data_IF_235122037181
#
_entry.id   IF_235122037181
#
_cell.length_a   1.000
_cell.length_b   1.000
_cell.length_c   1.000
_cell.angle_alpha   90.00
_cell.angle_beta   90.00
_cell.angle_gamma   90.00
#
_symmetry.space_group_name_H-M   'P 1'
#
loop_
_entity.id
_entity.type
_entity.pdbx_description
1 polymer ?
#
# COMPACT_ATOMS: atom_id res chain seq x y z
N UNK A 1 24.48 14.01 -9.62
CA UNK A 1 23.01 13.34 -8.72
C UNK A 1 22.91 12.27 -8.30
N UNK A 2 21.78 11.61 -7.57
CA UNK A 2 22.03 10.62 -6.77
C UNK A 2 21.66 9.80 -7.22
N UNK A 3 21.85 8.00 -7.34
CA UNK A 3 21.67 7.38 -8.63
C UNK A 3 19.91 7.31 -8.46
N UNK A 4 19.27 6.35 -9.11
CA UNK A 4 17.92 6.04 -9.35
C UNK A 4 18.20 5.25 -10.72
N UNK A 5 16.78 4.29 -10.48
CA UNK A 5 16.09 3.04 -11.83
C UNK A 5 15.63 4.46 -12.85
N UNK A 6 15.76 4.54 -13.96
CA UNK A 6 15.73 5.23 -14.82
C UNK A 6 14.09 4.45 -15.19
N UNK A 7 12.83 5.02 -14.96
CA UNK A 7 11.74 4.96 -15.84
C UNK A 7 11.78 4.29 -17.39
N UNK A 8 11.63 3.02 -17.79
CA UNK A 8 11.59 2.65 -19.22
C UNK A 8 10.69 3.88 -20.18
N UNK A 9 10.88 3.53 -21.19
CA UNK A 9 10.28 4.54 -22.37
C UNK A 9 9.28 3.32 -22.86
N UNK A 10 7.59 3.89 -22.54
CA UNK A 10 6.07 3.01 -23.29
C UNK A 10 6.53 2.32 -24.36
N UNK A 11 7.42 2.99 -25.25
CA UNK A 11 7.42 2.12 -26.94
C UNK A 11 8.19 1.17 -26.33
N UNK A 12 9.35 0.95 -25.78
CA UNK A 12 9.94 0.02 -25.65
C UNK A 12 9.46 -1.26 -25.27
N UNK A 13 8.31 -1.38 -24.33
CA UNK A 13 7.37 -2.10 -23.35
C UNK A 13 7.09 -2.88 -24.40
N UNK A 14 7.13 -4.55 -23.66
CA UNK A 14 6.22 -5.67 -24.47
C UNK A 14 4.69 -5.18 -24.59
N UNK A 15 3.67 -5.61 -25.51
CA UNK A 15 2.93 -4.81 -25.80
C UNK A 15 1.81 -4.98 -24.80
N UNK A 16 1.66 -6.15 -23.79
CA UNK A 16 0.91 -6.45 -22.94
C UNK A 16 0.66 -5.53 -21.73
N UNK A 17 2.35 -5.09 -21.39
CA UNK A 17 2.89 -4.35 -20.40
C UNK A 17 2.31 -3.00 -20.72
N UNK A 18 2.38 -2.26 -22.11
CA UNK A 18 2.16 -0.99 -22.80
C UNK A 18 0.70 -0.85 -22.39
N UNK A 19 -0.27 -1.67 -22.57
CA UNK A 19 -1.70 -1.42 -22.72
C UNK A 19 -2.24 -1.42 -21.44
N UNK A 20 -1.19 -2.16 -20.08
CA UNK A 20 -2.01 -1.62 -18.55
C UNK A 20 -1.37 -0.37 -17.97
N UNK A 21 0.60 0.02 -18.73
CA UNK A 21 0.78 1.07 -18.86
C UNK A 21 -0.40 2.30 -18.69
N UNK A 22 -0.44 2.16 -20.05
CA UNK A 22 -1.53 3.42 -20.84
C UNK A 22 -2.79 3.74 -20.00
N UNK A 23 -2.94 2.24 -19.66
CA UNK A 23 -5.00 2.48 -18.88
C UNK A 23 -4.56 2.75 -17.67
N UNK A 24 -3.52 2.69 -16.65
CA UNK A 24 -3.19 3.00 -15.34
C UNK A 24 -1.99 3.55 -15.71
N UNK A 25 -1.75 4.85 -15.51
CA UNK A 25 -0.10 5.94 -16.19
C UNK A 25 0.19 5.86 -14.53
N UNK A 26 0.42 5.39 -13.91
CA UNK A 26 1.20 5.13 -12.29
C UNK A 26 2.48 5.05 -12.65
N UNK A 27 3.63 5.84 -12.32
CA UNK A 27 4.85 4.90 -11.75
C UNK A 27 5.44 3.96 -11.68
N UNK A 28 4.47 3.36 -10.76
CA UNK A 28 4.60 2.19 -10.01
C UNK A 28 4.49 1.34 -10.87
N UNK A 29 3.71 1.00 -12.02
CA UNK A 29 3.99 0.02 -13.03
C UNK A 29 5.00 0.11 -13.55
N UNK A 30 4.94 1.11 -14.90
CA UNK A 30 6.27 1.88 -15.17
C UNK A 30 7.85 1.07 -14.65
N UNK A 31 8.04 1.54 -13.17
CA UNK A 31 9.31 1.25 -12.65
C UNK A 31 8.74 -0.70 -12.16
N UNK A 32 7.97 -1.00 -11.77
CA UNK A 32 7.69 -2.82 -12.36
C UNK A 32 8.00 -3.14 -13.97
N UNK A 33 7.77 -2.36 -14.84
CA UNK A 33 8.02 -2.88 -16.07
C UNK A 33 9.10 -3.23 -16.20
N UNK A 34 10.77 -2.37 -15.30
CA UNK A 34 11.43 -2.55 -15.84
C UNK A 34 11.92 -3.96 -15.42
N UNK A 35 11.23 -4.95 -14.74
CA UNK A 35 11.02 -6.48 -14.39
C UNK A 35 9.76 -7.28 -14.94
N UNK A 36 10.00 -7.56 -16.19
CA UNK A 36 8.92 -7.63 -17.31
C UNK A 36 8.25 -8.97 -16.70
N UNK A 37 9.17 -10.19 -15.99
CA UNK A 37 8.58 -11.56 -15.49
C UNK A 37 8.26 -11.45 -14.29
N UNK A 38 8.15 -10.21 -13.63
CA UNK A 38 7.28 -9.87 -12.39
C UNK A 38 6.32 -9.25 -12.59
N UNK A 39 5.82 -8.38 -13.74
CA UNK A 39 4.72 -7.55 -14.03
C UNK A 39 3.97 -8.01 -13.37
N UNK A 40 3.03 -9.18 -14.05
CA UNK A 40 2.25 -9.63 -14.73
C UNK A 40 1.69 -10.38 -12.75
N UNK A 41 2.09 -11.06 -12.71
CA UNK A 41 2.21 -11.75 -10.73
C UNK A 41 1.83 -10.41 -10.10
N UNK A 42 2.72 -9.85 -10.10
CA UNK A 42 2.65 -8.49 -8.97
C UNK A 42 1.33 -7.82 -9.38
N UNK A 43 1.01 -7.37 -10.51
CA UNK A 43 -0.10 -7.15 -10.85
C UNK A 43 -1.70 -7.54 -10.68
N UNK A 44 -1.34 -9.01 -10.39
CA UNK A 44 -2.79 -10.41 -9.99
C UNK A 44 -2.73 -9.81 -8.66
N UNK A 45 -1.63 -9.79 -7.90
CA UNK A 45 -1.54 -9.73 -6.34
C UNK A 45 -1.89 -8.59 -6.28
N UNK A 46 -1.79 -7.42 -6.60
CA UNK A 46 -2.41 -6.21 -6.09
C UNK A 46 -3.59 -6.29 -6.56
N UNK A 47 -4.25 -6.78 -7.84
CA UNK A 47 -5.78 -6.56 -8.25
C UNK A 47 -6.13 -7.39 -6.75
N UNK A 48 -5.95 -8.74 -6.89
CA UNK A 48 -6.61 -9.98 -5.36
C UNK A 48 -6.53 -8.88 -4.20
N UNK A 49 -5.58 -8.23 -3.60
CA UNK A 49 -5.40 -8.06 -2.46
C UNK A 49 -6.58 -6.93 -2.44
N UNK A 50 -6.66 -5.60 -3.64
CA UNK A 50 -6.96 -4.33 -3.17
C UNK A 50 -8.87 -4.29 -3.83
N UNK A 51 -9.33 -5.59 -4.92
CA UNK A 51 -10.62 -5.83 -5.05
C UNK A 51 -11.29 -7.01 -4.84
N UNK A 52 -10.58 -7.83 -4.23
CA UNK A 52 -11.27 -9.40 -4.75
C UNK A 52 -10.98 -10.05 -2.84
N UNK A 53 -10.26 -9.54 -1.83
CA UNK A 53 -10.09 -9.34 -0.51
C UNK A 53 -12.02 -9.12 0.03
N UNK A 54 -12.13 -9.90 0.71
CA UNK A 54 -13.15 -9.36 1.85
C UNK A 54 -12.90 -8.81 2.76
N UNK A 55 -11.84 -8.68 3.28
CA UNK A 55 -11.13 -7.38 4.17
C UNK A 55 -11.99 -6.01 4.10
N UNK A 56 -12.16 -5.60 5.21
CA UNK A 56 -12.77 -4.25 4.65
C UNK A 56 -12.05 -3.01 3.99
N UNK A 57 -12.18 -2.15 2.59
CA UNK A 57 -11.21 -1.62 2.81
C UNK A 57 -10.85 -0.24 3.28
N UNK A 58 -11.97 0.02 4.18
CA UNK A 58 -11.69 1.25 5.12
C UNK A 58 -10.36 0.88 6.41
N UNK A 59 -10.90 -0.44 7.02
CA UNK A 59 -9.73 -0.75 7.52
C UNK A 59 -8.29 -1.20 6.91
N UNK A 60 -8.43 -1.55 5.94
CA UNK A 60 -7.60 -2.18 4.88
C UNK A 60 -6.53 -0.89 4.99
N UNK A 61 -7.10 0.53 4.74
CA UNK A 61 -6.49 1.63 4.21
C UNK A 61 -6.20 2.49 5.57
N UNK A 62 -6.40 1.90 6.83
CA UNK A 62 -5.76 1.97 7.95
C UNK A 62 -4.55 1.41 8.47
N UNK A 63 -4.39 0.42 7.73
CA UNK A 63 -3.13 -0.79 7.64
C UNK A 63 -1.76 -0.15 7.06
N UNK A 64 -2.85 -0.09 5.59
CA UNK A 64 -1.54 0.21 4.59
C UNK A 64 -1.24 1.66 4.57
N UNK A 65 -1.86 3.07 5.15
CA UNK A 65 -0.93 4.43 6.01
C UNK A 65 -0.27 4.53 6.62
N UNK A 66 -0.60 3.14 7.82
CA UNK A 66 0.24 2.98 9.03
C UNK A 66 2.02 2.22 8.18
N UNK A 67 1.68 1.23 7.31
CA UNK A 67 2.64 0.76 6.89
C UNK A 67 3.51 1.96 6.15
N UNK A 68 2.85 2.65 5.40
CA UNK A 68 3.39 3.75 4.60
C UNK A 68 4.35 4.89 5.28
N UNK A 69 3.72 5.07 6.27
CA UNK A 69 4.20 5.98 7.64
C UNK A 69 5.76 5.55 7.91
N UNK A 70 5.04 3.95 8.56
CA UNK A 70 6.59 3.38 9.53
C UNK A 70 7.68 3.02 8.49
N UNK A 71 7.48 2.73 7.35
CA UNK A 71 8.19 2.27 6.04
C UNK A 71 9.22 4.08 5.38
N UNK A 72 8.08 4.90 5.63
CA UNK A 72 8.58 6.36 5.51
C UNK A 72 8.12 6.16 3.76
N UNK A 73 7.43 5.72 3.19
CA UNK A 73 7.09 5.42 1.28
C UNK A 73 6.23 6.25 1.39
N UNK A 74 7.24 7.35 1.05
CA UNK A 74 6.27 8.80 0.27
C UNK A 74 5.17 8.23 -0.97
N UNK A 75 5.66 7.59 -1.74
CA UNK A 75 4.71 7.04 -2.71
C UNK A 75 3.67 6.75 -2.63
N UNK A 76 3.72 5.83 -1.73
CA UNK A 76 2.61 4.93 -0.95
C UNK A 76 1.55 5.76 -0.41
N UNK A 77 2.08 6.79 0.87
CA UNK A 77 1.67 7.52 1.67
C UNK A 77 0.78 8.28 0.73
N UNK A 78 0.99 9.12 -0.36
CA UNK A 78 0.47 9.92 -1.28
C UNK A 78 -0.59 9.39 -1.76
N UNK A 79 -0.56 8.24 -2.43
CA UNK A 79 -1.67 7.42 -3.06
C UNK A 79 -2.65 7.03 -2.43
N UNK A 80 -2.24 6.21 -1.20
CA UNK A 80 -3.08 5.95 -0.53
C UNK A 80 -3.66 6.72 0.92
N UNK A 81 -3.70 8.18 0.74
CA UNK A 81 -4.20 9.28 1.54
C UNK A 81 -5.36 9.79 0.80
N UNK A 82 -5.37 9.44 -0.59
CA UNK A 82 -6.34 9.69 -1.89
C UNK A 82 -7.57 8.54 -1.51
N UNK A 83 -7.10 7.61 -1.03
CA UNK A 83 -8.43 6.24 -1.38
C UNK A 83 -8.53 5.90 0.02
N UNK A 84 -7.71 6.46 0.76
CA UNK A 84 -8.35 6.61 2.30
C UNK A 84 -9.61 7.34 2.51
N UNK A 85 -9.08 8.55 2.05
CA UNK A 85 -10.63 9.46 1.97
C UNK A 85 -11.60 9.01 0.92
N UNK A 86 -11.77 8.18 0.35
CA UNK A 86 -12.95 7.62 -0.71
C UNK A 86 -13.52 6.18 0.13
N UNK A 87 -12.32 5.77 1.04
CA UNK A 87 -13.07 4.86 1.98
C UNK A 87 -14.12 5.15 3.34
N UNK A 88 -14.02 6.60 3.34
CA UNK A 88 -14.05 6.92 4.67
C UNK A 88 -13.32 7.12 5.54
N UNK A 89 -12.27 7.48 5.18
CA UNK A 89 -11.38 8.15 6.74
C UNK A 89 -11.20 9.60 6.68
N UNK A 90 -11.31 10.39 7.90
CA UNK A 90 -10.95 11.47 7.76
C UNK A 90 -9.94 11.99 7.65
N UNK A 91 -10.03 13.06 7.62
CA UNK A 91 -8.49 14.25 7.90
C UNK A 91 -7.80 13.81 9.47
N UNK A 92 -8.48 13.90 10.29
CA UNK A 92 -8.21 13.61 11.68
C UNK A 92 -7.83 12.17 11.91
N UNK A 93 -8.26 11.14 11.50
CA UNK A 93 -7.99 9.75 11.36
C UNK A 93 -6.86 9.85 11.11
N UNK A 94 -6.50 10.27 9.68
CA UNK A 94 -5.59 10.40 8.77
C UNK A 94 -4.14 11.08 9.33
N UNK A 95 -4.16 11.93 10.16
CA UNK A 95 -2.70 13.00 11.30
C UNK A 95 -3.03 12.20 12.15
N UNK A 96 -3.88 11.07 13.04
CA UNK A 96 -3.52 10.68 13.88
C UNK A 96 -2.61 9.01 13.51
N UNK A 97 -2.82 8.40 12.47
CA UNK A 97 -1.88 7.30 11.86
C UNK A 97 -0.92 7.68 11.71
N UNK A 98 -0.59 8.91 11.31
CA UNK A 98 1.09 10.00 10.76
C UNK A 98 1.22 10.15 12.18
N UNK A 99 0.82 11.09 12.99
CA UNK A 99 1.25 11.57 14.22
C UNK A 99 1.64 11.04 15.40
N UNK A 100 0.50 9.58 15.83
CA UNK A 100 0.82 8.75 16.88
C UNK A 100 2.16 8.02 16.79
N UNK A 101 3.07 7.59 17.98
CA UNK A 101 3.72 6.53 18.29
C UNK A 101 3.75 6.26 19.69
N UNK A 102 3.17 4.80 20.03
CA UNK A 102 2.07 4.10 18.99
C UNK A 102 0.65 4.37 19.18
N UNK A 103 -0.19 4.61 18.08
CA UNK A 103 -1.44 4.89 17.79
C UNK A 103 -2.28 4.27 18.57
N UNK A 104 -3.38 5.18 19.07
CA UNK A 104 -3.73 4.91 20.61
C UNK A 104 -5.20 5.81 20.31
N UNK A 105 -5.61 6.52 19.39
CA UNK A 105 -6.81 7.55 19.09
C UNK A 105 -7.52 6.68 18.44
N UNK A 106 -7.93 6.19 17.67
CA UNK A 106 -7.93 5.49 16.09
C UNK A 106 -9.02 4.49 17.10
N UNK A 107 -9.78 4.43 18.59
CA UNK A 107 -10.41 3.25 19.00
C UNK A 107 -9.72 1.85 18.95
N UNK A 108 -10.20 0.83 19.85
CA UNK A 108 -9.48 -0.27 19.76
C UNK A 108 -9.55 -0.95 18.23
N UNK A 109 -10.12 -1.03 17.14
CA UNK A 109 -10.06 -1.43 16.39
C UNK A 109 -8.89 -0.84 15.27
N UNK A 110 -9.11 0.41 15.43
CA UNK A 110 -7.88 1.25 14.51
C UNK A 110 -6.99 1.33 15.02
N UNK A 111 -6.53 1.17 16.40
CA UNK A 111 -5.45 0.92 17.42
C UNK A 111 -4.86 -0.74 16.82
N UNK A 112 -5.43 -1.37 16.80
CA UNK A 112 -5.09 -2.96 16.85
C UNK A 112 -4.42 -2.75 15.03
N UNK A 113 -5.35 -2.29 14.13
CA UNK A 113 -5.05 -2.04 12.74
C UNK A 113 -3.49 -1.65 12.70
N UNK A 114 -3.13 -0.34 13.31
CA UNK A 114 -1.81 0.12 13.14
C UNK A 114 -0.81 -0.49 13.75
N UNK A 115 -1.29 -1.12 15.10
CA UNK A 115 -0.27 -2.48 15.82
C UNK A 115 0.49 -3.16 15.14
N UNK A 116 -0.83 -3.92 13.96
CA UNK A 116 -0.36 -4.94 13.08
C UNK A 116 0.49 -4.69 12.27
N UNK A 117 0.20 -3.05 11.71
CA UNK A 117 1.50 -2.88 10.45
C UNK A 117 2.31 -2.36 11.53
N UNK A 118 2.54 -2.06 12.66
CA UNK A 118 3.59 -1.38 13.46
C UNK A 118 5.08 -2.88 13.22
N UNK A 119 4.09 -3.49 14.49
CA UNK A 119 4.73 -5.29 14.34
C UNK A 119 5.05 -6.20 13.34
N UNK A 120 4.60 -6.18 12.16
CA UNK A 120 5.15 -6.61 10.95
C UNK A 120 6.13 -6.08 10.06
N UNK A 121 6.15 -4.46 9.93
CA UNK A 121 7.12 -3.43 9.32
C UNK A 121 8.49 -3.73 10.06
N UNK A 122 8.48 -3.40 11.51
CA UNK A 122 9.55 -3.28 12.36
C UNK A 122 10.40 -4.54 12.85
N UNK A 123 9.13 -5.68 13.37
CA UNK A 123 9.73 -6.68 13.75
C UNK A 123 9.58 -8.34 13.54
N UNK A 124 9.26 -7.59 11.51
CA UNK A 124 8.94 -8.81 10.73
C UNK A 124 7.47 -9.56 10.78
N UNK A 125 7.35 -9.72 12.31
CA UNK A 125 6.15 -11.30 12.86
C UNK A 125 5.33 -10.34 13.68
N UNK A 126 3.76 -10.84 14.11
CA UNK A 126 3.23 -10.08 15.13
C UNK A 126 3.67 -11.00 16.78
N UNK A 127 3.72 -10.32 17.37
CA UNK A 127 3.39 -10.92 18.90
C UNK A 127 2.26 -12.02 18.92
N UNK A 128 2.39 -12.83 20.18
CA UNK A 128 1.40 -13.74 19.78
C UNK A 128 -0.26 -13.01 20.34
N UNK A 129 -0.12 -11.85 21.41
CA UNK A 129 -1.13 -11.04 21.38
C UNK A 129 -1.98 -10.25 20.59
N UNK A 130 -1.30 -9.73 19.33
CA UNK A 130 -1.83 -9.25 18.29
C UNK A 130 -2.38 -9.86 17.46
N UNK A 131 -1.57 -11.45 17.29
CA UNK A 131 -2.30 -12.37 16.37
C UNK A 131 -3.51 -12.96 17.07
N UNK A 132 -3.50 -12.83 18.36
CA UNK A 132 -4.81 -13.75 19.01
C UNK A 132 -6.06 -12.59 18.77
N UNK A 133 -5.60 -11.62 19.00
CA UNK A 133 -6.36 -10.39 18.69
C UNK A 133 -7.37 -10.29 17.26
N UNK A 134 -6.33 -10.14 16.65
CA UNK A 134 -6.53 -10.47 14.90
C UNK A 134 -7.48 -11.22 14.58
N UNK A 135 -6.92 -12.47 15.08
CA UNK A 135 -8.25 -13.98 14.53
C UNK A 135 -9.31 -13.88 15.21
N UNK A 136 -9.53 -13.53 16.93
CA UNK A 136 -10.81 -13.41 17.32
C UNK A 136 -11.68 -12.45 16.70
N UNK A 137 -11.40 -11.59 16.33
CA UNK A 137 -12.00 -10.14 15.84
C UNK A 137 -12.49 -10.39 14.27
N UNK A 138 -11.54 -11.79 13.25
CA UNK A 138 -11.53 -11.33 11.95
C UNK A 138 -11.74 -12.95 11.03
N UNK A 139 -11.36 -14.04 12.54
CA UNK A 139 -11.50 -15.31 11.83
C UNK A 139 -10.36 -15.57 11.27
N UNK A 140 -9.97 -16.76 10.78
CA UNK A 140 -8.33 -17.48 9.93
C UNK A 140 -8.49 -16.35 8.75
N UNK A 141 -9.49 -16.05 8.00
CA UNK A 141 -9.24 -15.63 6.66
C UNK A 141 -9.20 -14.16 6.68
N UNK A 142 -10.03 -13.37 7.33
CA UNK A 142 -9.60 -11.87 7.61
C UNK A 142 -8.12 -11.58 8.09
N UNK A 143 -8.04 -12.29 9.46
CA UNK A 143 -6.48 -12.46 9.87
C UNK A 143 -5.50 -12.47 8.80
N UNK A 144 -5.65 -13.59 7.99
CA UNK A 144 -4.51 -13.69 6.59
C UNK A 144 -4.56 -12.34 5.59
N UNK A 145 -5.92 -12.35 5.39
CA UNK A 145 -5.94 -11.13 4.19
C UNK A 145 -5.13 -10.26 4.90
N UNK A 146 -5.58 -9.48 6.00
CA UNK A 146 -4.97 -8.51 6.79
C UNK A 146 -2.97 -8.44 6.67
N UNK A 147 -2.99 -9.84 7.40
CA UNK A 147 -1.59 -9.68 7.22
C UNK A 147 -0.91 -10.24 5.60
N UNK A 148 -1.43 -10.77 4.81
CA UNK A 148 -0.86 -10.81 3.65
C UNK A 148 -0.93 -8.98 3.31
N UNK A 149 -2.01 -8.96 3.29
CA UNK A 149 -2.26 -7.14 2.55
C UNK A 149 -0.82 -5.93 3.41
N UNK A 150 -0.91 -6.64 4.64
CA UNK A 150 0.63 -5.43 5.38
C UNK A 150 1.91 -5.93 4.81
N UNK A 151 2.31 -6.95 4.60
CA UNK A 151 3.16 -7.47 3.84
C UNK A 151 3.54 -7.04 2.54
N UNK A 152 2.49 -7.50 2.00
CA UNK A 152 2.50 -6.43 0.34
C UNK A 152 2.77 -5.14 -0.13
N UNK A 153 2.23 -4.43 1.19
CA UNK A 153 2.70 -2.86 1.37
C UNK A 153 4.09 -2.72 1.75
N UNK A 154 4.36 -3.72 3.03
CA UNK A 154 5.92 -3.28 2.98
C UNK A 154 6.69 -4.11 2.44
N UNK A 155 6.49 -5.09 1.34
CA UNK A 155 7.40 -5.38 0.29
C UNK A 155 7.21 -4.16 -0.91
N UNK A 156 6.07 -3.46 -1.61
CA UNK A 156 5.70 -2.28 -2.04
C UNK A 156 6.61 -1.26 -1.56
N UNK A 157 6.34 -0.52 -0.48
CA UNK A 157 7.07 0.33 0.26
C UNK A 157 9.07 0.35 -0.13
N UNK A 158 9.01 -0.88 0.07
CA UNK A 158 10.91 -1.18 -0.37
C UNK A 158 11.32 -1.19 -1.57
N UNK A 159 10.45 -1.84 -2.66
CA UNK A 159 10.69 -1.32 -3.94
C UNK A 159 10.70 -0.35 -4.23
N UNK A 160 9.65 0.66 -3.98
CA UNK A 160 9.62 1.90 -4.80
C UNK A 160 10.72 2.75 -3.83
N UNK A 161 10.95 3.20 -2.34
CA UNK A 161 11.88 3.88 -2.15
C UNK A 161 13.32 3.35 -2.18
N UNK A 162 13.21 1.96 -2.60
CA UNK A 162 14.84 1.65 -3.08
C UNK A 162 15.09 1.89 -4.44
N UNK A 163 14.10 2.06 -5.38
CA UNK A 163 14.43 1.87 -6.98
C UNK A 163 14.25 3.87 -7.13
N UNK A 164 13.96 4.74 -6.17
CA UNK A 164 13.44 6.49 -6.00
C UNK A 164 12.28 6.82 -6.97
N UNK A 165 11.34 5.52 -6.97
CA UNK A 165 10.30 6.13 -8.14
C UNK A 165 9.69 7.49 -7.66
N UNK A 166 9.76 8.20 -8.75
CA UNK A 166 8.46 9.78 -8.15
C UNK A 166 7.20 9.56 -7.99
N UNK A 167 6.96 10.37 -7.86
CA UNK A 167 5.43 11.22 -8.12
C UNK A 167 5.12 11.27 -9.23
N UNK A 168 3.89 10.60 -10.15
CA UNK A 168 3.40 11.53 -10.93
C UNK A 168 3.01 13.01 -10.84
N UNK A 169 3.32 13.64 -12.21
CA UNK A 169 3.20 14.74 -12.50
C UNK A 169 1.39 14.81 -11.81
N UNK A 170 1.15 16.77 -10.94
CA UNK A 170 0.28 16.81 -10.35
C UNK A 170 -1.23 16.15 -11.55
N UNK A 171 -1.16 16.28 -13.14
CA UNK A 171 -2.43 15.89 -14.19
C UNK A 171 -2.78 14.76 -13.98
N UNK A 172 -1.67 13.64 -14.10
CA UNK A 172 -1.86 12.51 -14.02
C UNK A 172 -2.68 11.84 -12.49
N UNK A 173 -2.22 12.50 -11.77
CA UNK A 173 -2.19 12.03 -9.96
C UNK A 173 -3.82 12.74 -9.81
N UNK A 174 -4.09 13.87 -10.28
CA UNK A 174 -5.68 14.10 -10.17
C UNK A 174 -6.31 13.88 -10.94
N UNK A 175 -5.87 12.97 -11.93
CA UNK A 175 -7.04 12.18 -13.25
C UNK A 175 -7.19 10.93 -12.42
N UNK A 176 -6.27 10.49 -11.70
CA UNK A 176 -6.53 8.93 -11.32
C UNK A 176 -7.47 9.13 -9.89
N UNK A 177 -7.21 9.47 -9.43
CA UNK A 177 -8.07 10.24 -7.90
C UNK A 177 -9.13 10.97 -8.24
N UNK A 178 -9.48 10.92 -9.26
CA UNK A 178 -10.63 11.87 -9.61
C UNK A 178 -12.01 10.93 -9.72
N UNK A 179 -12.95 10.63 -8.63
CA UNK A 179 -13.97 10.27 -8.57
C UNK A 179 -15.40 11.61 -8.47
#
# INVERSE_FOLDING_TARGET
MSPYIPLPSIESLPQEIKEIVQAFPLNIFLMTANAPSSFKGLGELARSILFESEFDPRKREIAVLRVAHVTRAIYEWTHHVAVAKQTGLTEDEIEKIKSEEPVVSLGDEGNLLCRVADEISRDVKLSDEALTQILDRYGVRGATELILCVSYFNFLSRFLESTRVELEEKGVFNMIHKT
#
